data_IF_739103079332
#
_entry.id   IF_739103079332
#
_cell.length_a   1.000
_cell.length_b   1.000
_cell.length_c   1.000
_cell.angle_alpha   90.00
_cell.angle_beta   90.00
_cell.angle_gamma   90.00
#
_symmetry.space_group_name_H-M   'P 1'
#
loop_
_entity.id
_entity.type
_entity.pdbx_description
1 polymer ?
#
# COMPACT_ATOMS: atom_id res chain seq x y z
N UNK A 1 16.12 4.13 61.63
CA UNK A 1 17.29 2.62 60.45
C UNK A 1 17.61 4.04 59.37
N UNK A 2 18.76 3.27 58.44
CA UNK A 2 19.58 4.16 58.17
C UNK A 2 19.26 3.89 56.74
N UNK A 3 19.93 6.01 56.59
CA UNK A 3 20.35 6.78 55.34
C UNK A 3 21.33 6.06 54.54
N UNK A 4 20.88 5.46 53.11
CA UNK A 4 22.13 5.33 52.15
C UNK A 4 22.08 6.51 51.28
N UNK A 5 23.20 6.98 51.30
CA UNK A 5 23.28 8.06 50.30
C UNK A 5 24.54 7.24 48.99
N UNK A 6 24.01 7.51 47.87
CA UNK A 6 24.58 6.80 46.73
C UNK A 6 25.48 8.00 46.09
N UNK A 7 26.83 7.88 45.92
CA UNK A 7 27.86 8.93 45.39
C UNK A 7 27.57 8.78 43.82
N UNK A 8 27.05 9.96 43.21
CA UNK A 8 27.66 10.22 42.13
C UNK A 8 29.42 9.72 41.63
N UNK A 9 29.48 8.88 40.91
CA UNK A 9 31.37 9.09 40.12
C UNK A 9 31.18 9.57 38.88
N UNK A 10 31.54 10.75 38.72
CA UNK A 10 31.35 11.13 37.25
C UNK A 10 32.73 10.77 36.23
N UNK A 11 32.43 9.92 35.10
CA UNK A 11 33.08 9.55 34.49
C UNK A 11 33.08 10.33 32.53
N UNK A 12 34.32 11.52 33.11
CA UNK A 12 34.06 11.98 32.26
C UNK A 12 34.60 11.34 30.47
N UNK A 13 34.08 11.12 29.77
CA UNK A 13 34.49 10.50 28.91
C UNK A 13 34.88 11.73 27.22
N UNK A 14 36.36 12.01 26.98
CA UNK A 14 36.62 13.17 26.07
C UNK A 14 36.30 12.03 24.96
N UNK A 15 34.82 12.36 23.94
CA UNK A 15 34.60 12.05 22.94
C UNK A 15 35.53 12.99 22.06
N UNK A 16 36.39 12.27 21.51
CA UNK A 16 36.80 13.56 20.22
C UNK A 16 35.97 13.63 18.88
N UNK A 17 35.37 14.67 18.68
CA UNK A 17 34.60 15.11 18.05
C UNK A 17 35.10 14.95 16.64
N UNK A 18 35.52 14.00 15.71
CA UNK A 18 35.35 13.86 14.29
C UNK A 18 34.10 14.39 13.84
N UNK A 19 34.61 15.66 13.13
CA UNK A 19 33.93 16.55 12.21
C UNK A 19 33.59 15.98 11.12
N UNK A 20 32.44 14.78 11.29
CA UNK A 20 31.87 14.38 9.97
C UNK A 20 31.87 15.32 9.06
N UNK A 21 31.95 15.59 7.84
CA UNK A 21 31.69 16.42 6.92
C UNK A 21 30.32 16.10 6.53
N UNK A 22 29.43 17.18 6.83
CA UNK A 22 28.40 17.25 5.77
C UNK A 22 28.15 17.28 4.38
N UNK A 23 28.35 15.87 4.59
CA UNK A 23 27.34 15.48 2.82
C UNK A 23 26.06 16.19 3.22
N UNK A 24 25.62 17.27 2.25
CA UNK A 24 24.61 17.24 2.18
C UNK A 24 23.73 16.32 1.60
N UNK A 25 23.25 15.15 1.81
CA UNK A 25 22.22 14.12 1.39
C UNK A 25 21.75 14.97 0.35
N UNK A 26 22.13 14.73 -0.82
CA UNK A 26 21.35 15.47 -2.20
C UNK A 26 19.85 14.93 -2.21
N UNK A 27 19.26 15.60 -2.07
CA UNK A 27 17.32 15.40 -1.66
C UNK A 27 16.98 15.72 -3.15
N UNK A 28 15.62 14.97 -3.75
CA UNK A 28 14.66 15.30 -4.46
C UNK A 28 13.65 15.15 -4.29
N UNK A 29 12.50 15.70 -4.85
CA UNK A 29 10.88 15.36 -4.52
C UNK A 29 10.17 14.43 -5.27
N UNK A 30 9.69 13.39 -4.20
CA UNK A 30 8.53 12.11 -4.73
C UNK A 30 7.73 12.55 -4.17
N UNK A 31 6.31 12.15 -5.26
CA UNK A 31 5.14 12.35 -5.04
C UNK A 31 4.38 10.86 -5.40
N UNK A 32 3.82 10.62 -4.26
CA UNK A 32 2.72 9.04 -5.09
C UNK A 32 1.53 9.69 -4.86
N UNK A 33 0.84 9.68 -6.15
CA UNK A 33 -0.69 9.91 -6.25
C UNK A 33 -1.26 8.42 -5.74
N UNK A 34 -2.74 8.65 -5.57
CA UNK A 34 -3.50 7.22 -5.70
C UNK A 34 -4.29 7.63 -7.03
N UNK A 35 -5.16 6.45 -7.98
CA UNK A 35 -6.18 6.97 -8.41
C UNK A 35 -6.70 5.21 -8.79
N UNK A 36 -8.00 5.38 -9.32
CA UNK A 36 -8.47 3.86 -9.42
C UNK A 36 -9.57 4.30 -10.93
N UNK A 37 -9.39 3.37 -11.35
CA UNK A 37 -10.48 2.93 -12.33
C UNK A 37 -11.74 2.24 -12.50
N UNK A 38 -13.15 2.96 -12.10
CA UNK A 38 -14.05 2.86 -12.20
C UNK A 38 -15.18 2.27 -12.95
N UNK A 39 -15.02 2.46 -14.05
CA UNK A 39 -15.30 2.70 -15.38
C UNK A 39 -14.53 1.88 -16.43
N UNK A 40 -15.19 1.02 -17.29
CA UNK A 40 -14.61 0.33 -18.07
C UNK A 40 -14.23 1.57 -19.11
N UNK A 41 -13.27 1.81 -20.03
CA UNK A 41 -12.87 2.80 -20.91
C UNK A 41 -13.71 2.66 -22.20
N UNK A 42 -14.00 3.34 -22.35
CA UNK A 42 -15.30 3.48 -24.03
C UNK A 42 -14.58 2.68 -24.83
N UNK A 43 -14.84 1.68 -25.39
CA UNK A 43 -14.11 1.14 -26.61
C UNK A 43 -13.98 2.71 -27.92
N UNK A 44 -12.74 2.24 -27.71
CA UNK A 44 -12.55 3.37 -29.10
C UNK A 44 -12.91 3.03 -30.68
N UNK A 45 -13.87 2.14 -30.59
CA UNK A 45 -14.53 1.23 -31.40
C UNK A 45 -15.81 0.51 -31.35
N UNK A 46 -16.84 1.45 -31.72
CA UNK A 46 -18.28 0.97 -32.01
C UNK A 46 -18.27 -0.52 -32.32
N UNK A 47 -18.27 -1.14 -31.82
CA UNK A 47 -18.33 -2.84 -31.76
C UNK A 47 -19.55 -3.07 -30.74
N UNK A 48 -21.15 -3.12 -31.36
CA UNK A 48 -22.35 -3.31 -30.30
C UNK A 48 -22.22 -4.78 -29.81
N UNK A 49 -21.20 -4.37 -28.97
CA UNK A 49 -20.94 -6.07 -27.83
C UNK A 49 -22.57 -6.16 -26.98
N UNK A 50 -23.41 -7.07 -26.78
CA UNK A 50 -24.01 -7.00 -25.60
C UNK A 50 -23.41 -6.40 -24.36
N UNK A 51 -24.39 -5.85 -23.57
CA UNK A 51 -24.07 -4.55 -22.54
C UNK A 51 -23.17 -5.86 -21.29
N UNK A 52 -22.04 -5.29 -21.53
CA UNK A 52 -21.35 -5.83 -19.91
C UNK A 52 -21.96 -4.66 -19.41
N UNK A 53 -22.80 -4.85 -18.68
CA UNK A 53 -22.63 -4.30 -17.21
C UNK A 53 -22.04 -3.67 -16.53
N UNK A 54 -21.70 -2.90 -16.00
CA UNK A 54 -20.74 -1.46 -15.83
C UNK A 54 -20.81 -2.25 -14.51
N UNK A 55 -20.56 -3.17 -13.54
CA UNK A 55 -20.41 -4.00 -12.00
C UNK A 55 -19.24 -3.54 -11.51
N UNK A 56 -19.16 -2.19 -11.45
CA UNK A 56 -18.20 -1.39 -10.63
C UNK A 56 -18.24 -0.70 -9.18
N UNK A 57 -17.66 -0.54 -8.57
CA UNK A 57 -17.19 0.73 -7.97
C UNK A 57 -17.83 2.43 -7.82
N UNK A 58 -18.50 3.19 -7.43
CA UNK A 58 -18.71 4.11 -7.75
C UNK A 58 -17.65 5.33 -6.70
N UNK A 59 -17.25 4.63 -5.67
CA UNK A 59 -16.11 5.08 -4.68
C UNK A 59 -15.30 4.17 -4.09
N UNK A 60 -14.14 4.18 -3.72
CA UNK A 60 -13.05 3.36 -3.55
C UNK A 60 -12.30 4.06 -2.00
N UNK A 61 -11.99 3.79 -1.24
CA UNK A 61 -11.11 4.50 -0.19
C UNK A 61 -10.65 3.54 0.48
N UNK A 62 -9.72 3.77 1.01
CA UNK A 62 -8.21 3.07 1.71
C UNK A 62 -7.37 4.17 2.80
N UNK A 63 -7.24 3.66 3.84
CA UNK A 63 -6.18 4.26 4.71
C UNK A 63 -4.67 3.52 4.45
N UNK A 64 -4.18 4.76 4.03
CA UNK A 64 -2.56 4.64 3.34
C UNK A 64 -1.54 4.90 4.61
N UNK A 65 -0.41 4.39 5.31
CA UNK A 65 -0.21 4.67 6.55
C UNK A 65 1.23 5.25 6.39
N UNK A 66 1.95 4.55 5.26
CA UNK A 66 3.65 4.77 5.23
C UNK A 66 4.65 4.03 4.18
N UNK A 67 5.35 4.65 3.44
CA UNK A 67 5.97 4.41 2.42
C UNK A 67 7.41 3.93 2.88
N UNK A 68 7.80 3.41 2.16
CA UNK A 68 8.83 3.09 2.54
C UNK A 68 9.97 2.35 0.97
N UNK A 69 11.05 2.87 0.84
CA UNK A 69 11.95 2.92 -0.69
C UNK A 69 12.94 2.12 -0.05
N UNK A 70 13.60 1.12 -1.02
CA UNK A 70 14.53 -0.20 -0.78
C UNK A 70 15.95 0.28 -2.47
N UNK A 71 16.75 0.05 -1.96
CA UNK A 71 17.69 0.43 -3.59
C UNK A 71 17.84 -0.69 -4.09
N UNK A 72 17.70 -1.99 -3.44
CA UNK A 72 17.84 -3.34 -3.97
C UNK A 72 16.03 -3.85 -4.75
N UNK A 73 16.62 -5.09 -6.06
CA UNK A 73 15.32 -4.66 -6.69
C UNK A 73 14.24 -5.75 -6.05
N UNK A 74 14.81 -6.54 -4.41
CA UNK A 74 14.14 -7.31 -4.09
C UNK A 74 13.70 -7.18 -2.45
N UNK A 75 13.57 -5.87 -2.32
CA UNK A 75 12.86 -5.39 -1.08
C UNK A 75 13.43 -5.58 0.52
N UNK A 76 14.58 -6.00 0.57
CA UNK A 76 15.34 -6.34 1.16
C UNK A 76 15.84 -5.60 2.52
N UNK A 77 16.01 -4.23 1.72
CA UNK A 77 16.61 -3.17 2.34
C UNK A 77 15.93 -2.08 2.54
N UNK A 78 15.00 -1.89 2.83
CA UNK A 78 13.84 -1.06 2.80
C UNK A 78 13.69 -0.08 3.67
N UNK A 79 13.56 1.10 3.83
CA UNK A 79 14.03 2.37 4.76
C UNK A 79 12.59 2.87 4.94
N UNK A 80 12.21 3.63 5.70
CA UNK A 80 11.15 4.46 6.19
C UNK A 80 11.80 5.85 5.72
N UNK A 81 10.33 5.85 4.10
CA UNK A 81 10.81 7.52 3.78
C UNK A 81 9.79 8.53 4.29
N UNK A 82 8.39 7.98 4.18
CA UNK A 82 7.56 8.53 5.10
C UNK A 82 5.99 8.29 5.58
N UNK A 83 5.57 8.76 6.55
CA UNK A 83 4.77 8.28 7.63
C UNK A 83 3.81 9.18 8.35
N UNK A 84 2.38 8.97 7.92
CA UNK A 84 1.40 9.58 7.89
C UNK A 84 0.66 9.12 9.07
N UNK A 85 1.09 8.40 10.06
CA UNK A 85 1.25 8.02 11.20
C UNK A 85 -0.58 7.22 11.05
N UNK A 86 -1.05 6.44 12.37
CA UNK A 86 -1.73 5.10 12.78
C UNK A 86 -3.56 5.84 13.04
N UNK A 87 -3.59 7.32 12.87
CA UNK A 87 -5.04 8.19 13.00
C UNK A 87 -5.33 8.43 11.70
N UNK A 88 -4.95 8.29 10.45
CA UNK A 88 -5.11 8.36 9.37
C UNK A 88 -6.50 8.30 8.77
N UNK A 89 -7.41 9.26 7.72
CA UNK A 89 -8.73 9.00 7.48
C UNK A 89 -8.65 8.17 6.11
N UNK A 90 -9.63 7.48 5.58
CA UNK A 90 -9.70 6.98 4.45
C UNK A 90 -9.50 8.04 3.25
N UNK A 91 -8.80 7.85 2.04
CA UNK A 91 -8.82 8.82 1.30
C UNK A 91 -9.67 8.07 0.04
N UNK A 92 -10.29 8.73 -0.92
CA UNK A 92 -11.01 8.73 -2.06
C UNK A 92 -10.01 8.29 -3.37
N UNK A 93 -10.01 7.18 -3.76
CA UNK A 93 -9.12 7.21 -5.24
C UNK A 93 -9.38 7.59 -6.23
N UNK A 94 -10.65 8.06 -6.21
CA UNK A 94 -11.75 8.21 -7.58
C UNK A 94 -11.01 10.13 -7.74
N UNK A 95 -10.76 10.69 -6.94
CA UNK A 95 -10.53 11.66 -6.17
C UNK A 95 -8.59 11.74 -6.98
N UNK A 96 -8.30 11.07 -7.24
CA UNK A 96 -7.05 10.81 -7.74
C UNK A 96 -5.63 12.32 -6.28
N UNK A 97 -6.32 11.58 -5.08
CA UNK A 97 -5.54 12.01 -3.71
C UNK A 97 -3.85 11.79 -3.69
N UNK A 98 -3.43 12.48 -3.50
CA UNK A 98 -1.79 12.99 -3.19
C UNK A 98 -1.90 11.82 -1.65
N UNK A 99 -1.00 10.52 -2.04
CA UNK A 99 -1.29 9.73 -0.51
C UNK A 99 0.18 10.13 -0.12
N UNK A 100 1.27 10.65 -0.92
CA UNK A 100 2.93 10.82 0.18
C UNK A 100 3.19 11.73 -0.84
N UNK A 101 4.01 12.89 0.33
CA UNK A 101 5.00 13.71 -0.84
C UNK A 101 5.67 14.56 0.09
N UNK A 102 7.51 14.05 -0.85
CA UNK A 102 8.35 14.50 0.60
C UNK A 102 9.24 14.49 0.20
N UNK A 103 10.73 14.98 0.58
CA UNK A 103 11.75 15.03 0.04
C UNK A 103 12.72 14.08 0.67
N UNK A 104 12.98 13.39 -0.68
CA UNK A 104 13.82 11.96 -0.64
C UNK A 104 14.92 12.01 -1.25
N UNK A 105 15.88 11.45 -0.81
CA UNK A 105 16.94 11.26 -1.09
C UNK A 105 17.01 10.96 -2.35
N UNK A 106 18.30 11.90 -2.96
CA UNK A 106 17.95 11.55 -4.28
C UNK A 106 19.14 9.57 -4.74
N UNK A 107 18.67 9.26 -5.76
CA UNK A 107 18.84 7.74 -5.69
C UNK A 107 18.31 7.00 -6.94
N UNK A 108 18.03 5.99 -7.02
CA UNK A 108 17.74 5.00 -7.82
C UNK A 108 17.12 3.39 -6.72
N UNK A 109 15.53 3.44 -6.87
CA UNK A 109 15.34 2.42 -5.69
C UNK A 109 14.61 1.67 -7.03
N UNK A 110 14.85 0.15 -6.79
CA UNK A 110 14.50 -0.90 -6.99
C UNK A 110 13.11 -1.55 -6.06
N UNK A 111 12.61 -0.96 -5.15
CA UNK A 111 11.65 -1.49 -4.06
C UNK A 111 10.89 -0.91 -3.72
N UNK A 112 9.76 -0.18 -4.01
CA UNK A 112 8.54 0.61 -2.96
C UNK A 112 7.56 -0.41 -2.12
N UNK A 113 7.54 -0.07 -0.60
CA UNK A 113 6.53 -0.65 0.10
C UNK A 113 5.17 0.43 0.70
N UNK A 114 4.22 -0.14 0.75
CA UNK A 114 3.09 0.90 1.32
C UNK A 114 2.49 -0.14 2.07
N UNK A 115 2.60 0.57 3.66
CA UNK A 115 1.60 -0.04 4.08
C UNK A 115 0.21 0.69 3.91
N UNK A 116 -0.39 -0.09 4.62
CA UNK A 116 -2.08 0.43 3.96
C UNK A 116 -2.67 -0.44 5.46
N UNK A 117 -3.99 -0.17 5.76
CA UNK A 117 -5.27 -0.98 5.93
C UNK A 117 -5.83 -2.12 4.90
N UNK A 118 -5.78 -3.16 5.42
CA UNK A 118 -6.25 -4.37 4.97
C UNK A 118 -7.70 -3.86 4.81
N UNK A 119 -8.66 -3.33 4.70
CA UNK A 119 -9.83 -2.88 4.90
C UNK A 119 -10.09 -2.15 3.55
N UNK A 120 -10.52 -2.03 2.46
CA UNK A 120 -10.72 -1.44 1.45
C UNK A 120 -12.19 -0.94 1.77
N UNK A 121 -12.75 0.54 1.68
CA UNK A 121 -14.16 0.82 1.62
C UNK A 121 -14.39 1.01 0.42
N UNK A 122 -15.57 0.58 -0.13
CA UNK A 122 -16.30 0.88 -1.41
C UNK A 122 -17.68 0.96 -1.52
N UNK A 123 -18.62 1.84 -2.84
CA UNK A 123 -20.10 2.23 -2.77
C UNK A 123 -20.41 1.59 -4.48
N UNK A 124 -21.40 0.72 -3.98
CA UNK A 124 -21.44 0.11 -5.34
C UNK A 124 -22.40 1.00 -6.23
N UNK A 125 -21.73 1.04 -7.66
CA UNK A 125 -22.88 1.77 -8.57
C UNK A 125 -24.01 1.68 -8.83
N UNK A 126 -25.12 2.23 -9.02
CA UNK A 126 -26.45 1.79 -10.19
C UNK A 126 -26.54 0.76 -10.42
N UNK A 127 -25.33 0.35 -11.61
CA UNK A 127 -25.92 -0.90 -12.66
C UNK A 127 -25.58 -1.75 -11.64
N UNK A 128 -24.96 -2.19 -10.44
CA UNK A 128 -24.10 -2.93 -9.74
C UNK A 128 -25.53 -3.42 -8.53
N UNK A 129 -25.95 -2.14 -8.10
CA UNK A 129 -27.25 -2.14 -7.47
C UNK A 129 -28.25 -2.77 -8.20
N UNK A 130 -28.14 -2.56 -9.20
CA UNK A 130 -29.59 -3.09 -9.85
C UNK A 130 -29.53 -4.96 -9.94
N UNK A 131 -28.21 -5.03 -10.22
CA UNK A 131 -27.73 -6.62 -10.96
C UNK A 131 -27.33 -7.36 -9.77
N UNK A 132 -27.04 -6.99 -8.11
CA UNK A 132 -26.58 -7.68 -7.31
C UNK A 132 -27.46 -7.87 -6.00
N UNK A 133 -28.43 -8.23 -5.91
CA UNK A 133 -29.47 -8.43 -4.98
C UNK A 133 -28.80 -7.45 -3.39
N UNK A 134 -27.68 -8.48 -2.49
CA UNK A 134 -26.97 -8.01 -1.68
C UNK A 134 -26.52 -6.37 -1.66
N UNK A 135 -26.19 -6.05 -2.75
CA UNK A 135 -25.43 -4.44 -3.30
C UNK A 135 -26.85 -3.77 -3.17
N UNK A 136 -26.25 -2.85 -1.77
CA UNK A 136 -27.41 -1.06 -2.09
C UNK A 136 -26.13 -0.34 -2.51
N UNK A 137 -26.99 0.86 -2.05
CA UNK A 137 -26.63 2.27 -2.79
C UNK A 137 -25.35 2.58 -0.91
N UNK A 138 -25.39 2.28 -0.05
CA UNK A 138 -24.38 2.55 1.07
C UNK A 138 -23.05 1.86 0.69
N UNK A 139 -22.07 1.93 2.06
CA UNK A 139 -20.85 1.89 1.95
C UNK A 139 -20.50 0.49 2.52
N UNK A 140 -19.63 -0.52 2.17
CA UNK A 140 -19.64 -1.43 2.14
C UNK A 140 -18.33 -1.85 2.41
N UNK A 141 -17.81 -2.45 3.41
CA UNK A 141 -16.30 -3.34 3.74
C UNK A 141 -15.84 -3.85 3.15
N UNK A 142 -14.47 -4.09 2.36
CA UNK A 142 -13.81 -5.55 1.89
C UNK A 142 -12.41 -5.61 2.50
N UNK A 143 -12.37 -6.66 2.98
CA UNK A 143 -10.92 -7.30 3.71
C UNK A 143 -10.06 -7.85 2.44
N UNK A 144 -9.04 -7.29 2.51
CA UNK A 144 -7.90 -7.94 1.66
C UNK A 144 -7.07 -8.82 2.09
N UNK A 145 -6.98 -9.04 3.28
CA UNK A 145 -6.09 -10.09 4.15
C UNK A 145 -6.86 -10.49 5.36
N UNK A 146 -8.17 -11.39 4.65
CA UNK A 146 -9.18 -11.99 5.46
C UNK A 146 -8.91 -13.46 5.98
N UNK A 147 -9.27 -14.34 7.65
CA UNK A 147 -9.72 -15.18 7.51
C UNK A 147 -10.57 -16.08 6.93
N UNK A 148 -10.93 -17.41 6.56
CA UNK A 148 -11.93 -17.88 5.97
C UNK A 148 -12.48 -18.75 7.06
N UNK A 149 -12.16 -19.15 8.30
CA UNK A 149 -12.22 -20.02 9.23
C UNK A 149 -11.72 -21.39 9.08
N UNK A 150 -11.09 -21.40 8.22
CA UNK A 150 -10.65 -22.72 7.42
C UNK A 150 -9.01 -23.00 8.24
N UNK A 151 -8.20 -24.18 7.54
CA UNK A 151 -6.73 -24.49 8.14
C UNK A 151 -5.80 -23.27 7.30
N UNK A 152 -6.17 -22.70 6.15
CA UNK A 152 -5.65 -22.21 5.50
C UNK A 152 -6.01 -20.56 5.72
N UNK A 153 -5.39 -19.79 6.69
CA UNK A 153 -5.65 -19.05 6.76
C UNK A 153 -4.27 -18.14 5.93
N UNK A 154 -4.81 -16.68 5.46
CA UNK A 154 -3.91 -16.61 4.74
C UNK A 154 -2.78 -15.30 5.41
N UNK A 155 -1.06 -15.38 5.08
CA UNK A 155 -0.09 -15.35 6.35
C UNK A 155 0.89 -14.58 5.13
N UNK A 156 0.69 -13.12 5.84
CA UNK A 156 1.33 -12.10 5.40
C UNK A 156 3.30 -11.57 6.33
N UNK A 157 3.85 -10.97 5.89
CA UNK A 157 4.93 -10.72 5.91
C UNK A 157 5.06 -9.44 6.37
N UNK A 158 5.58 -9.13 7.78
CA UNK A 158 5.36 -7.67 8.69
C UNK A 158 6.64 -7.68 8.51
N UNK A 159 7.62 -6.51 7.90
CA UNK A 159 8.92 -5.89 8.08
C UNK A 159 9.01 -5.45 9.39
N UNK A 160 8.10 -4.61 9.96
CA UNK A 160 8.27 -3.92 11.35
C UNK A 160 8.75 -4.73 12.64
N UNK A 161 8.11 -6.31 12.40
CA UNK A 161 8.27 -7.45 13.66
C UNK A 161 9.39 -8.62 12.79
N UNK A 162 9.37 -8.38 11.23
CA UNK A 162 10.19 -9.45 11.02
C UNK A 162 9.44 -10.69 11.05
N UNK A 163 8.43 -11.08 11.66
CA UNK A 163 7.24 -12.27 11.27
C UNK A 163 6.11 -12.17 10.60
N UNK A 164 6.09 -13.42 10.36
CA UNK A 164 4.70 -13.65 9.61
C UNK A 164 3.44 -13.88 10.43
N UNK A 165 2.17 -12.85 9.99
CA UNK A 165 1.11 -12.80 10.89
C UNK A 165 0.36 -13.30 9.94
N UNK A 166 -1.01 -13.79 10.76
CA UNK A 166 -2.16 -14.30 10.33
C UNK A 166 -3.27 -13.36 10.05
N UNK A 167 -4.01 -12.95 9.21
CA UNK A 167 -5.13 -13.17 8.51
C UNK A 167 -5.84 -12.86 9.98
N UNK A 168 -6.51 -12.05 10.56
CA UNK A 168 -7.69 -11.47 11.31
C UNK A 168 -9.07 -11.10 10.95
N UNK A 169 -10.35 -11.16 11.90
CA UNK A 169 -11.55 -11.15 11.24
C UNK A 169 -11.88 -12.12 10.56
N UNK A 170 -13.27 -12.10 9.75
CA UNK A 170 -13.46 -12.95 8.58
C UNK A 170 -14.85 -11.59 7.85
N UNK A 171 -15.40 -12.36 6.55
CA UNK A 171 -16.27 -11.79 5.58
C UNK A 171 -17.39 -11.16 6.55
N UNK A 172 -18.18 -11.66 7.56
CA UNK A 172 -19.07 -10.77 8.34
C UNK A 172 -18.79 -9.65 9.50
N UNK A 173 -17.10 -10.07 9.72
CA UNK A 173 -16.77 -9.21 11.11
C UNK A 173 -15.44 -8.58 10.97
N UNK A 174 -14.67 -7.68 9.78
CA UNK A 174 -13.75 -7.40 9.52
C UNK A 174 -13.12 -6.70 11.06
N UNK A 175 -11.39 -7.24 11.36
CA UNK A 175 -10.80 -6.70 11.84
C UNK A 175 -9.74 -6.12 11.18
N UNK A 176 -9.41 -4.75 11.37
CA UNK A 176 -8.71 -3.54 10.23
C UNK A 176 -7.28 -3.91 11.22
N UNK A 177 -6.56 -4.73 10.38
CA UNK A 177 -4.98 -4.38 10.32
C UNK A 177 -3.87 -4.01 9.56
N UNK A 178 -2.67 -3.55 9.84
CA UNK A 178 -1.67 -2.97 8.92
C UNK A 178 -1.23 -3.89 8.09
N UNK A 179 -1.11 -3.80 6.62
CA UNK A 179 -0.37 -4.64 5.49
C UNK A 179 0.34 -4.19 4.97
N UNK A 180 1.24 -5.03 4.43
CA UNK A 180 2.60 -4.36 3.93
C UNK A 180 2.20 -4.45 2.33
N UNK A 181 2.19 -4.21 1.05
CA UNK A 181 2.48 -4.48 -0.03
C UNK A 181 3.53 -3.91 -0.36
N UNK A 182 4.15 -4.90 -1.07
CA UNK A 182 5.83 -4.65 -1.57
C UNK A 182 5.56 -4.55 -3.12
N UNK A 183 6.45 -3.50 -3.73
CA UNK A 183 5.98 -3.43 -5.14
C UNK A 183 8.01 -3.13 -5.81
N UNK A 184 8.09 -4.58 -5.77
CA UNK A 184 9.55 -4.94 -6.27
C UNK A 184 9.55 -4.85 -8.08
N UNK A 185 10.99 -3.98 -8.38
CA UNK A 185 10.94 -4.26 -10.34
C UNK A 185 11.08 -5.80 -10.74
N UNK A 186 12.07 -6.56 -9.40
CA UNK A 186 11.88 -8.31 -9.69
C UNK A 186 11.37 -8.91 -8.73
N UNK A 187 9.53 -9.40 -9.16
CA UNK A 187 9.21 -9.83 -8.24
C UNK A 187 9.77 -11.25 -7.73
N UNK A 188 10.58 -12.18 -8.74
CA UNK A 188 10.85 -13.35 -8.30
C UNK A 188 12.01 -13.01 -7.37
N UNK A 189 13.14 -12.14 -7.90
CA UNK A 189 14.35 -11.77 -6.33
C UNK A 189 13.45 -11.68 -5.16
N UNK A 190 12.57 -10.76 -5.17
CA UNK A 190 12.18 -10.52 -4.22
C UNK A 190 11.27 -11.92 -3.24
N UNK A 191 10.55 -12.90 -4.13
CA UNK A 191 10.48 -14.24 -3.37
C UNK A 191 11.30 -14.97 -3.10
N UNK A 192 12.56 -15.06 -3.79
CA UNK A 192 13.60 -15.50 -3.83
C UNK A 192 14.59 -15.13 -2.30
N UNK A 193 14.96 -13.95 -1.97
CA UNK A 193 15.45 -13.04 -0.82
C UNK A 193 14.95 -13.43 0.29
N UNK A 194 13.13 -13.39 0.31
CA UNK A 194 12.44 -13.48 1.82
C UNK A 194 11.39 -14.45 1.30
N UNK A 195 11.47 -15.59 1.62
CA UNK A 195 10.83 -17.25 1.60
C UNK A 195 9.71 -16.57 2.92
N UNK A 196 9.42 -15.89 3.96
CA UNK A 196 8.43 -15.10 4.41
C UNK A 196 7.13 -14.46 3.54
N UNK A 197 7.56 -13.45 2.35
CA UNK A 197 6.91 -12.84 1.56
C UNK A 197 5.46 -13.92 0.52
N UNK A 198 4.75 -13.50 0.80
CA UNK A 198 3.41 -14.51 -0.05
C UNK A 198 3.48 -13.61 -1.43
N UNK A 199 3.18 -14.36 -2.37
CA UNK A 199 2.77 -13.67 -3.48
C UNK A 199 1.76 -12.43 -3.81
N UNK A 200 0.97 -12.62 -2.46
CA UNK A 200 -0.64 -11.56 -2.75
C UNK A 200 -0.15 -10.34 -2.22
N UNK A 201 1.50 -10.56 -1.62
CA UNK A 201 1.50 -9.18 -1.02
C UNK A 201 2.44 -7.83 -2.50
N UNK A 202 3.09 -9.03 -3.47
CA UNK A 202 3.80 -8.47 -4.35
C UNK A 202 3.15 -7.72 -5.93
N UNK A 203 3.14 -7.06 -5.95
CA UNK A 203 2.78 -6.01 -7.36
C UNK A 203 3.90 -5.31 -8.01
N UNK A 204 3.92 -5.85 -8.83
CA UNK A 204 5.02 -5.46 -9.95
C UNK A 204 5.71 -4.33 -10.37
N UNK A 205 6.23 -3.50 -10.28
CA UNK A 205 6.70 -2.53 -10.77
C UNK A 205 6.94 -2.19 -12.12
N UNK A 206 6.66 -1.20 -13.37
CA UNK A 206 7.01 -1.64 -14.82
C UNK A 206 8.63 -0.41 -14.89
N UNK A 207 9.16 -0.07 -14.09
CA UNK A 207 10.37 0.50 -13.68
C UNK A 207 10.78 1.25 -12.46
N UNK A 208 12.41 1.21 -12.25
CA UNK A 208 12.77 1.67 -11.15
C UNK A 208 12.61 3.33 -10.60
N UNK A 209 12.52 3.66 -9.94
CA UNK A 209 11.89 5.00 -9.02
C UNK A 209 13.62 5.72 -8.89
N UNK A 210 13.36 6.88 -10.01
CA UNK A 210 14.91 7.21 -9.99
C UNK A 210 14.40 8.88 -9.20
N UNK A 211 15.40 9.02 -8.11
CA UNK A 211 14.99 10.61 -7.79
C UNK A 211 16.24 11.22 -8.14
N UNK A 212 15.93 12.53 -8.60
CA UNK A 212 17.19 13.31 -8.99
C UNK A 212 17.30 14.35 -7.62
N UNK A 213 18.63 14.65 -7.79
CA UNK A 213 18.59 16.04 -6.65
C UNK A 213 18.31 17.09 -7.17
N UNK A 214 17.49 18.06 -6.35
CA UNK A 214 16.60 19.37 -6.89
C UNK A 214 15.56 18.94 -7.83
N UNK A 215 15.48 17.67 -8.02
CA UNK A 215 14.11 17.47 -9.16
C UNK A 215 12.85 16.86 -8.28
N UNK A 216 11.96 16.57 -9.46
CA UNK A 216 10.75 16.04 -8.89
C UNK A 216 10.44 14.85 -9.47
N UNK A 217 9.88 13.59 -8.76
CA UNK A 217 9.68 12.61 -9.52
C UNK A 217 7.66 12.22 -9.10
N UNK A 218 7.55 11.89 -10.10
CA UNK A 218 5.96 11.32 -9.25
C UNK A 218 5.41 10.27 -9.63
N UNK A 219 4.40 9.37 -9.03
CA UNK A 219 3.86 8.00 -9.34
C UNK A 219 2.84 8.23 -8.95
N UNK A 220 2.23 6.83 -9.56
CA UNK A 220 0.78 6.69 -9.27
C UNK A 220 0.45 5.62 -9.23
N UNK A 221 -0.12 5.33 -8.18
CA UNK A 221 -0.94 3.80 -7.77
C UNK A 221 -2.19 3.47 -8.28
N UNK A 222 -2.48 2.95 -9.33
CA UNK A 222 -3.66 2.63 -10.12
C UNK A 222 -4.47 1.33 -9.42
N UNK A 223 -5.46 1.57 -8.89
CA UNK A 223 -6.20 0.21 -8.55
C UNK A 223 -7.75 -0.16 -9.19
N UNK A 224 -7.94 -0.87 -10.06
CA UNK A 224 -8.61 -0.75 -11.30
C UNK A 224 -9.66 -1.99 -10.37
N UNK A 225 -11.12 -1.12 -10.33
CA UNK A 225 -12.16 -2.20 -10.13
C UNK A 225 -13.39 -2.27 -10.80
N UNK A 226 -12.77 -1.66 -11.84
CA UNK A 226 -13.49 -2.32 -12.75
C UNK A 226 -14.54 -3.28 -13.40
N UNK A 227 -15.79 -3.85 -13.38
CA UNK A 227 -16.43 -5.09 -12.89
C UNK A 227 -16.18 -6.20 -11.78
N UNK A 228 -15.97 -5.17 -11.04
CA UNK A 228 -15.08 -5.96 -9.84
C UNK A 228 -16.42 -6.05 -8.61
N UNK A 229 -17.29 -5.10 -8.57
CA UNK A 229 -18.55 -5.82 -7.30
C UNK A 229 -18.82 -6.81 -7.74
N UNK A 230 -18.97 -7.92 -6.81
CA UNK A 230 -20.15 -8.77 -6.98
C UNK A 230 -20.29 -9.55 -5.27
N UNK A 231 -21.68 -10.87 -5.47
CA UNK A 231 -21.68 -11.28 -4.64
C UNK A 231 -21.08 -12.55 -4.39
N UNK A 232 -20.53 -12.58 -3.09
CA UNK A 232 -19.90 -13.88 -2.16
C UNK A 232 -20.65 -14.47 -0.80
N UNK A 233 -21.38 -15.52 -1.10
CA UNK A 233 -21.65 -16.08 0.12
C UNK A 233 -22.97 -15.06 0.79
N UNK A 234 -23.65 -14.47 -0.03
CA UNK A 234 -24.48 -13.72 0.31
C UNK A 234 -24.37 -12.12 0.81
N UNK A 235 -22.82 -11.83 0.30
CA UNK A 235 -22.25 -10.64 0.82
C UNK A 235 -22.31 -9.85 -0.39
N UNK A 236 -22.10 -8.29 -0.11
CA UNK A 236 -22.09 -7.50 -1.27
C UNK A 236 -20.24 -7.28 -1.20
N UNK A 237 -19.06 -7.55 -1.84
CA UNK A 237 -17.83 -7.71 -2.12
C UNK A 237 -17.14 -6.98 -3.29
N UNK A 238 -15.77 -7.12 -3.42
CA UNK A 238 -15.27 -7.24 -4.30
C UNK A 238 -14.60 -7.92 -4.77
N UNK A 239 -14.28 -8.05 -6.15
CA UNK A 239 -13.40 -9.41 -6.65
C UNK A 239 -11.91 -8.27 -6.69
N UNK A 240 -10.91 -9.32 -6.73
CA UNK A 240 -9.23 -9.10 -6.80
C UNK A 240 -9.24 -7.71 -7.43
N UNK A 241 -8.84 -6.80 -7.38
CA UNK A 241 -8.21 -5.57 -8.25
C UNK A 241 -7.34 -5.70 -9.04
N UNK A 242 -7.15 -4.88 -10.15
CA UNK A 242 -5.59 -5.01 -11.14
C UNK A 242 -5.00 -4.14 -10.62
N UNK A 243 -3.95 -3.88 -9.89
CA UNK A 243 -2.89 -2.82 -9.42
C UNK A 243 -1.79 -2.81 -9.93
N UNK A 244 -1.50 -1.42 -10.47
CA UNK A 244 -0.31 -0.88 -11.05
C UNK A 244 0.33 0.07 -10.52
N UNK A 245 2.17 0.08 -10.66
CA UNK A 245 2.27 1.39 -9.85
C UNK A 245 3.19 1.75 -11.58
N UNK A 246 2.29 3.29 -11.74
CA UNK A 246 3.01 3.53 -13.00
C UNK A 246 4.14 5.19 -12.17
N UNK A 247 5.10 5.09 -12.81
CA UNK A 247 6.11 6.35 -13.06
C UNK A 247 5.58 7.33 -14.50
N UNK A 248 5.63 8.70 -13.35
CA UNK A 248 5.64 10.22 -14.67
C UNK A 248 6.93 10.39 -14.60
N UNK A 249 7.66 10.87 -15.37
CA UNK A 249 8.81 11.63 -15.47
C UNK A 249 8.45 12.68 -15.96
N UNK A 250 8.42 13.94 -15.61
CA UNK A 250 7.99 15.62 -15.74
C UNK A 250 9.41 15.99 -16.21
#
# INVERSE_FOLDING_TARGET
MLKKVIVALGLLLLISSCGGGGGSDSTGFFTVNGATRLMPQAPSRLVELPDLSNISPSSVKMKVYALYLGDNNNCTDIQLNYDNGESVSYVEFADNPVLFDSDTAAGTYGCMVIKASDIIKFTPNAEAVAAITECGAEEYGHDIFWYDGGENSEEWYDPSTGEVVAAEGNRANHVEQDVYLYFPYDPDAALSANSKLSPNQIIPMSSKIEIVEGGATSGTLMIDFTNKVEQDMGYCTLDSPEVEFTLSVE
#
